data_IF_719607715655
#
_entry.id   IF_719607715655
#
_cell.length_a   1.000
_cell.length_b   1.000
_cell.length_c   1.000
_cell.angle_alpha   90.00
_cell.angle_beta   90.00
_cell.angle_gamma   90.00
#
_symmetry.space_group_name_H-M   'P 1'
#
loop_
_entity.id
_entity.type
_entity.pdbx_description
1 polymer ?
#
# COMPACT_ATOMS: atom_id res chain seq x y z
N UNK A 1 3.44 29.88 10.33
CA UNK A 1 4.84 29.30 9.62
C UNK A 1 4.22 29.51 8.22
N UNK A 2 4.94 30.43 7.11
CA UNK A 2 4.68 30.03 6.33
C UNK A 2 5.51 28.83 5.35
N UNK A 3 5.17 27.91 5.06
CA UNK A 3 5.92 26.39 4.34
C UNK A 3 6.55 27.30 3.22
N UNK A 4 7.99 27.73 3.37
CA UNK A 4 9.29 27.80 2.16
C UNK A 4 8.88 27.17 1.15
N UNK A 5 8.24 27.42 0.09
CA UNK A 5 7.89 26.74 -0.91
C UNK A 5 8.89 26.74 -1.78
N UNK A 6 10.14 25.43 -1.20
CA UNK A 6 10.98 25.05 -2.32
C UNK A 6 10.44 23.55 -2.80
N UNK A 7 10.43 23.16 -3.88
CA UNK A 7 10.56 21.87 -4.33
C UNK A 7 11.28 21.48 -5.07
N UNK A 8 11.78 20.44 -5.46
CA UNK A 8 12.50 19.97 -6.49
C UNK A 8 11.70 18.61 -6.55
N UNK A 9 11.58 18.22 -8.04
CA UNK A 9 10.66 17.24 -8.63
C UNK A 9 10.89 16.95 -10.41
N UNK A 10 11.25 15.80 -10.72
CA UNK A 10 11.49 15.48 -12.07
C UNK A 10 9.95 15.92 -12.79
N UNK A 11 10.39 17.08 -14.39
CA UNK A 11 9.80 16.77 -14.97
C UNK A 11 9.89 16.59 -16.37
N UNK A 12 11.20 15.45 -16.64
CA UNK A 12 11.19 14.46 -17.62
C UNK A 12 12.15 13.52 -17.01
N UNK A 13 12.36 12.26 -17.16
CA UNK A 13 13.63 11.47 -16.44
C UNK A 13 14.68 12.05 -16.55
N UNK A 14 15.71 12.86 -17.23
CA UNK A 14 16.98 13.53 -17.29
C UNK A 14 16.81 14.93 -16.33
N UNK A 15 15.30 15.58 -16.12
CA UNK A 15 15.47 16.98 -15.93
C UNK A 15 14.90 17.52 -14.01
N UNK A 16 15.40 17.77 -13.48
CA UNK A 16 15.08 18.20 -12.15
C UNK A 16 14.60 19.58 -12.53
N UNK A 17 13.36 19.76 -11.98
CA UNK A 17 12.92 21.44 -11.59
C UNK A 17 12.95 21.68 -10.55
N UNK A 18 13.99 22.90 -10.45
CA UNK A 18 13.61 23.12 -8.37
C UNK A 18 13.41 24.38 -8.31
N UNK A 19 11.53 24.64 -7.85
CA UNK A 19 10.86 25.61 -7.77
C UNK A 19 11.24 26.17 -6.21
N UNK A 20 11.51 27.63 -6.66
CA UNK A 20 11.95 28.51 -5.51
C UNK A 20 11.09 29.71 -5.06
N UNK A 21 10.43 30.22 -4.08
CA UNK A 21 10.37 31.96 -3.82
C UNK A 21 10.42 32.66 -4.96
N UNK A 22 9.59 33.24 -5.33
CA UNK A 22 10.00 34.47 -6.03
C UNK A 22 10.60 35.62 -5.16
N UNK A 23 12.17 36.42 -6.38
CA UNK A 23 12.69 37.16 -5.51
C UNK A 23 13.94 36.76 -4.35
N UNK A 24 13.92 35.54 -4.10
CA UNK A 24 14.63 34.82 -3.42
C UNK A 24 16.48 34.93 -4.43
N UNK A 25 17.24 35.52 -3.27
CA UNK A 25 18.56 35.88 -4.10
C UNK A 25 19.65 34.70 -4.13
N UNK A 26 19.33 34.11 -5.30
CA UNK A 26 19.88 32.58 -5.73
C UNK A 26 21.37 32.72 -6.59
N UNK A 27 21.47 34.07 -7.16
CA UNK A 27 21.88 34.06 -8.60
C UNK A 27 24.06 33.84 -8.19
N UNK A 28 24.30 32.72 -7.21
CA UNK A 28 25.54 31.68 -7.41
C UNK A 28 24.92 30.55 -6.75
N UNK A 29 23.73 30.28 -6.46
CA UNK A 29 23.12 28.94 -6.33
C UNK A 29 23.88 27.39 -7.15
N UNK A 30 24.12 26.80 -5.91
CA UNK A 30 24.88 25.16 -7.07
C UNK A 30 24.33 24.35 -6.19
N UNK A 31 24.24 22.92 -7.12
CA UNK A 31 23.59 21.83 -7.03
C UNK A 31 24.36 20.51 -7.09
N UNK A 32 24.26 20.47 -5.78
CA UNK A 32 25.27 19.00 -6.00
C UNK A 32 23.99 17.57 -5.45
N UNK A 33 24.08 16.62 -7.14
CA UNK A 33 22.53 15.82 -6.63
C UNK A 33 23.84 14.41 -5.55
N UNK A 34 22.53 13.54 -4.90
CA UNK A 34 23.43 12.71 -3.89
C UNK A 34 22.02 11.82 -4.51
N UNK A 35 22.82 10.36 -4.67
CA UNK A 35 22.09 9.37 -5.02
C UNK A 35 22.26 8.14 -3.79
N UNK A 36 21.19 7.57 -2.69
CA UNK A 36 21.60 7.11 -1.52
C UNK A 36 23.08 7.31 -0.79
N UNK A 37 23.14 8.54 -0.19
CA UNK A 37 23.76 9.29 -0.08
C UNK A 37 25.60 9.28 -0.22
N UNK A 38 25.67 8.88 -1.92
CA UNK A 38 26.83 8.92 -2.43
C UNK A 38 26.41 9.99 -3.35
N UNK A 39 27.78 11.54 -3.78
CA UNK A 39 27.70 12.28 -4.41
C UNK A 39 27.60 11.67 -5.65
N UNK A 40 27.21 12.44 -6.57
CA UNK A 40 26.78 12.21 -7.96
C UNK A 40 27.33 13.67 -8.37
N UNK A 41 28.23 13.41 -9.82
CA UNK A 41 28.43 14.73 -10.57
C UNK A 41 27.97 15.04 -11.82
N UNK A 42 26.76 14.03 -12.22
CA UNK A 42 25.82 13.89 -12.90
C UNK A 42 24.73 15.26 -13.43
N UNK A 43 25.56 16.62 -13.09
CA UNK A 43 24.26 17.31 -13.00
C UNK A 43 24.71 19.15 -13.33
N UNK A 44 24.07 19.19 -14.52
CA UNK A 44 24.34 20.92 -14.42
C UNK A 44 23.06 21.61 -14.74
N UNK A 45 23.08 23.25 -14.61
CA UNK A 45 22.15 24.12 -14.76
C UNK A 45 21.83 24.39 -15.78
N UNK A 46 21.02 23.57 -16.84
CA UNK A 46 20.30 24.29 -18.02
C UNK A 46 19.44 25.54 -18.18
N UNK A 47 18.40 25.78 -16.87
CA UNK A 47 18.03 26.89 -17.05
C UNK A 47 17.77 27.75 -15.33
N UNK A 48 18.01 28.76 -15.50
CA UNK A 48 17.82 29.73 -14.06
C UNK A 48 16.56 30.80 -14.95
N UNK A 49 15.24 30.59 -14.01
CA UNK A 49 14.64 31.44 -14.53
C UNK A 49 14.18 32.43 -13.05
N UNK A 50 14.32 33.77 -12.97
CA UNK A 50 13.76 34.50 -11.72
C UNK A 50 13.59 36.47 -12.38
N UNK A 51 12.07 36.30 -11.69
CA UNK A 51 11.64 37.23 -12.26
C UNK A 51 9.80 37.37 -11.16
N UNK A 52 9.20 38.73 -11.13
CA UNK A 52 7.81 38.56 -10.25
C UNK A 52 6.93 37.44 -10.18
N UNK A 53 6.88 36.90 -10.83
CA UNK A 53 6.19 35.35 -10.72
C UNK A 53 6.14 34.38 -10.78
N UNK A 54 7.63 34.04 -11.27
CA UNK A 54 8.76 32.28 -10.99
C UNK A 54 10.00 32.86 -11.17
N UNK A 55 10.22 31.66 -9.83
CA UNK A 55 11.72 31.58 -9.65
C UNK A 55 11.85 29.94 -9.81
N UNK A 56 12.85 29.60 -10.45
CA UNK A 56 13.39 27.97 -10.61
C UNK A 56 14.59 27.94 -11.42
N UNK A 57 15.38 27.08 -11.10
CA UNK A 57 16.33 26.56 -12.05
C UNK A 57 15.36 25.15 -12.81
N UNK A 58 16.22 24.58 -14.05
CA UNK A 58 15.69 23.55 -14.61
C UNK A 58 17.29 22.71 -14.11
N UNK A 59 17.44 21.66 -14.07
CA UNK A 59 18.79 20.65 -13.97
C UNK A 59 18.82 19.60 -14.93
N UNK A 60 20.10 19.55 -15.15
CA UNK A 60 20.21 18.77 -16.33
C UNK A 60 20.87 17.56 -15.95
N UNK A 61 20.46 16.20 -15.80
CA UNK A 61 21.06 14.83 -16.02
C UNK A 61 21.83 14.60 -16.43
N UNK A 62 22.82 13.87 -16.42
CA UNK A 62 23.52 12.84 -17.80
C UNK A 62 23.23 11.45 -18.13
N UNK A 63 22.48 10.95 -17.09
CA UNK A 63 21.94 9.94 -17.12
C UNK A 63 20.24 9.72 -16.42
N UNK A 64 19.42 8.62 -17.13
CA UNK A 64 18.15 8.74 -16.05
C UNK A 64 17.88 8.65 -14.92
N UNK A 65 16.89 8.84 -14.40
CA UNK A 65 16.77 8.68 -12.90
C UNK A 65 16.43 6.83 -12.92
N UNK A 66 17.15 6.31 -11.97
CA UNK A 66 16.77 4.66 -11.88
C UNK A 66 15.98 4.61 -10.55
N UNK A 67 14.33 4.12 -10.80
CA UNK A 67 13.77 3.57 -9.32
C UNK A 67 14.37 2.79 -8.68
N UNK A 68 14.04 2.85 -6.70
CA UNK A 68 15.00 2.08 -5.95
C UNK A 68 15.82 3.34 -5.57
N UNK A 69 16.54 4.26 -6.03
CA UNK A 69 17.00 4.75 -5.30
C UNK A 69 16.31 6.10 -4.24
N UNK A 70 17.32 6.87 -3.25
CA UNK A 70 16.97 8.13 -3.11
C UNK A 70 17.91 9.60 -3.89
N UNK A 71 17.37 10.31 -4.17
CA UNK A 71 17.29 11.44 -4.71
C UNK A 71 17.33 12.37 -3.86
N UNK A 72 18.66 13.73 -3.65
CA UNK A 72 18.46 14.43 -3.25
C UNK A 72 19.53 15.70 -3.43
N UNK A 73 19.00 16.51 -3.75
CA UNK A 73 19.90 17.79 -3.96
C UNK A 73 19.97 18.55 -2.86
N UNK A 74 21.65 19.09 -2.60
CA UNK A 74 22.18 19.37 -1.57
C UNK A 74 22.45 21.01 -2.33
N UNK A 75 22.12 22.07 -1.70
CA UNK A 75 22.53 23.98 -2.12
C UNK A 75 23.06 24.19 -1.01
N UNK A 76 24.11 25.09 -1.30
CA UNK A 76 24.73 25.71 0.11
C UNK A 76 23.34 26.72 0.61
N UNK A 77 22.66 27.43 -0.32
CA UNK A 77 21.44 28.15 -0.09
C UNK A 77 20.06 27.52 0.60
N UNK A 78 19.83 26.64 -0.05
CA UNK A 78 18.55 25.92 0.21
C UNK A 78 18.91 24.34 1.00
N UNK A 79 19.55 24.57 1.50
CA UNK A 79 20.08 23.07 1.93
C UNK A 79 19.90 21.87 1.44
N UNK A 80 19.34 20.89 2.06
CA UNK A 80 18.50 19.31 1.47
C UNK A 80 17.67 19.44 0.68
N UNK A 81 17.09 19.18 -0.01
CA UNK A 81 15.80 18.72 -1.10
C UNK A 81 15.72 17.66 -1.67
N UNK A 82 14.96 16.92 -0.88
CA UNK A 82 14.34 15.40 -1.60
C UNK A 82 13.72 15.60 -2.79
N UNK A 83 14.25 14.74 -4.19
CA UNK A 83 13.40 15.43 -5.05
C UNK A 83 12.42 14.09 -5.53
N UNK A 84 11.00 14.80 -5.76
CA UNK A 84 10.24 14.33 -6.26
C UNK A 84 10.11 13.10 -7.25
N UNK A 85 10.19 11.84 -7.38
CA UNK A 85 10.30 11.19 -9.10
C UNK A 85 9.06 10.79 -9.00
N UNK A 86 7.72 11.34 -8.38
CA UNK A 86 6.74 10.30 -8.59
C UNK A 86 6.10 10.35 -10.38
N UNK A 87 6.51 11.03 -10.84
CA UNK A 87 5.96 11.37 -12.48
C UNK A 87 6.36 9.81 -13.64
N UNK A 88 7.88 9.44 -12.86
CA UNK A 88 8.29 8.04 -13.64
C UNK A 88 7.37 7.13 -13.20
N UNK A 89 6.44 7.25 -12.28
CA UNK A 89 5.18 6.16 -12.06
C UNK A 89 4.12 6.50 -13.50
N UNK A 90 4.01 7.46 -13.92
CA UNK A 90 2.92 7.66 -15.25
C UNK A 90 3.43 7.38 -16.72
N UNK A 91 4.69 7.27 -16.60
CA UNK A 91 5.65 6.84 -17.91
C UNK A 91 4.66 5.84 -18.57
N UNK A 92 5.02 5.68 -20.03
CA UNK A 92 4.02 4.69 -20.70
C UNK A 92 5.39 4.04 -20.84
N UNK A 93 6.24 3.27 -20.11
CA UNK A 93 7.08 2.61 -20.24
C UNK A 93 6.64 1.97 -18.96
N UNK A 94 6.25 2.57 -17.92
CA UNK A 94 6.54 2.31 -16.24
C UNK A 94 5.66 0.42 -15.61
N UNK A 95 4.90 0.34 -16.61
CA UNK A 95 3.95 -1.10 -16.32
C UNK A 95 5.02 -2.15 -17.33
N UNK A 96 5.30 -1.94 -18.07
CA UNK A 96 6.80 -2.74 -19.28
C UNK A 96 7.42 -2.51 -18.41
N UNK A 97 8.12 -2.11 -17.54
CA UNK A 97 9.41 -1.97 -16.55
C UNK A 97 9.37 -2.51 -15.49
N UNK A 98 7.87 -2.17 -14.52
CA UNK A 98 7.59 -2.64 -12.92
C UNK A 98 6.30 -3.97 -12.88
N UNK A 99 5.05 -4.12 -13.84
CA UNK A 99 4.60 -4.56 -13.62
C UNK A 99 4.90 -6.16 -13.19
N UNK A 100 4.41 -6.93 -12.03
CA UNK A 100 4.83 -7.91 -11.47
C UNK A 100 4.31 -9.14 -11.49
N UNK A 101 3.81 -9.90 -12.10
CA UNK A 101 3.00 -11.35 -12.62
C UNK A 101 3.10 -12.27 -11.57
N UNK A 102 3.78 -12.14 -10.62
CA UNK A 102 4.02 -13.28 -9.34
C UNK A 102 2.65 -13.34 -8.77
N UNK A 103 2.15 -14.59 -8.06
CA UNK A 103 1.07 -14.83 -7.02
C UNK A 103 1.75 -15.20 -5.72
N UNK A 104 3.00 -14.26 -5.78
CA UNK A 104 3.45 -14.61 -3.84
C UNK A 104 3.77 -12.89 -3.53
N UNK A 105 3.11 -11.72 -3.53
CA UNK A 105 2.95 -11.06 -3.08
C UNK A 105 2.10 -11.05 -1.83
N UNK A 106 2.46 -10.04 -0.81
CA UNK A 106 1.46 -10.54 0.52
C UNK A 106 2.86 -11.20 1.50
N UNK A 107 1.80 -11.70 2.70
CA UNK A 107 2.59 -12.86 3.33
C UNK A 107 2.50 -13.95 3.22
N UNK A 108 3.46 -14.96 2.72
CA UNK A 108 3.36 -16.85 2.63
C UNK A 108 3.54 -17.38 3.95
N UNK A 109 2.93 -17.67 4.43
CA UNK A 109 2.65 -18.20 5.95
C UNK A 109 3.42 -19.74 5.69
N UNK A 110 4.56 -20.54 6.71
CA UNK A 110 4.84 -21.76 6.64
C UNK A 110 5.79 -21.74 8.45
N UNK A 111 5.10 -22.75 8.91
CA UNK A 111 5.23 -23.50 10.34
C UNK A 111 6.81 -22.85 10.63
N UNK A 112 7.83 -22.96 9.84
CA UNK A 112 9.00 -22.62 10.45
C UNK A 112 9.62 -21.24 9.21
N UNK A 113 8.99 -20.82 8.72
CA UNK A 113 9.17 -19.23 7.89
C UNK A 113 8.15 -18.76 7.46
N UNK A 114 8.04 -17.32 7.36
CA UNK A 114 7.44 -16.84 6.62
C UNK A 114 7.98 -15.78 5.62
N UNK A 115 7.50 -15.63 4.48
CA UNK A 115 7.75 -14.55 3.49
C UNK A 115 7.64 -13.57 2.92
N UNK A 116 7.99 -12.60 3.04
CA UNK A 116 6.81 -11.01 2.72
C UNK A 116 7.40 -10.43 1.41
N UNK A 117 6.43 -10.05 0.92
CA UNK A 117 6.91 -9.49 -0.69
C UNK A 117 5.91 -8.22 -0.50
N UNK A 118 6.55 -7.04 -0.85
CA UNK A 118 6.09 -5.87 -1.37
C UNK A 118 6.19 -5.38 -2.67
N UNK A 119 5.32 -4.88 -3.51
CA UNK A 119 5.55 -4.53 -4.66
C UNK A 119 5.67 -2.78 -4.38
N UNK A 120 6.95 -2.06 -4.36
CA UNK A 120 6.83 -0.59 -4.36
C UNK A 120 7.57 -0.10 -4.87
N UNK A 121 8.27 -0.16 -6.34
CA UNK A 121 8.94 0.31 -7.29
C UNK A 121 9.71 1.52 -7.19
N UNK A 122 8.95 2.66 -7.10
CA UNK A 122 9.25 3.68 -6.64
C UNK A 122 10.34 4.05 -5.23
N UNK A 123 10.14 2.99 -4.37
CA UNK A 123 10.37 3.53 -2.67
C UNK A 123 12.44 2.96 -2.80
N UNK A 124 13.11 3.94 -2.22
CA UNK A 124 14.78 3.85 -2.04
C UNK A 124 14.87 2.66 -0.69
N UNK A 125 13.51 2.35 -0.05
CA UNK A 125 13.50 1.62 1.00
C UNK A 125 12.39 1.02 1.39
N UNK A 126 12.95 0.09 2.28
CA UNK A 126 11.32 -0.90 2.44
C UNK A 126 11.70 -1.38 3.74
N UNK A 127 10.83 -1.36 5.21
CA UNK A 127 11.04 -1.83 5.91
C UNK A 127 10.20 -2.64 6.58
N UNK A 128 10.31 -3.93 6.68
CA UNK A 128 8.97 -4.92 7.42
C UNK A 128 9.08 -4.59 8.93
N UNK A 129 8.24 -4.18 9.89
CA UNK A 129 8.38 -4.09 11.05
C UNK A 129 6.74 -4.69 11.12
N UNK A 130 6.99 -6.01 12.48
CA UNK A 130 6.55 -6.97 12.81
C UNK A 130 6.55 -7.18 14.57
N UNK A 131 5.35 -7.25 15.27
CA UNK A 131 5.55 -7.68 16.27
C UNK A 131 5.67 -9.27 17.26
N UNK A 132 6.67 -9.98 17.30
CA UNK A 132 6.99 -10.99 17.60
C UNK A 132 7.57 -11.35 18.89
N UNK A 133 7.02 -12.56 19.49
CA UNK A 133 7.86 -13.34 20.97
C UNK A 133 7.91 -11.52 21.72
N UNK A 134 6.84 -11.17 22.15
CA UNK A 134 6.49 -9.79 22.60
C UNK A 134 7.19 -8.49 22.59
N UNK A 135 7.72 -8.07 21.14
CA UNK A 135 8.45 -7.27 20.80
C UNK A 135 8.19 -6.60 19.37
N UNK A 136 8.71 -5.48 19.02
CA UNK A 136 8.51 -5.07 17.67
C UNK A 136 9.99 -5.57 17.24
N UNK A 137 10.04 -5.98 15.87
CA UNK A 137 11.29 -6.22 15.28
C UNK A 137 10.92 -5.43 14.04
N UNK A 138 12.88 -5.05 13.59
CA UNK A 138 12.30 -4.36 12.08
C UNK A 138 13.27 -5.01 11.22
N UNK A 139 13.16 -4.76 10.19
CA UNK A 139 14.22 -5.91 8.88
C UNK A 139 13.80 -5.14 7.49
N UNK A 140 15.17 -4.19 6.93
CA UNK A 140 14.99 -4.13 6.02
C UNK A 140 14.67 -5.10 5.06
N UNK A 141 13.89 -4.62 4.37
CA UNK A 141 13.33 -5.57 2.90
C UNK A 141 14.56 -5.33 1.52
N UNK A 142 14.72 -6.22 0.98
CA UNK A 142 16.24 -6.47 -0.22
C UNK A 142 15.02 -6.26 -1.40
N UNK A 143 15.43 -5.32 -2.64
CA UNK A 143 14.70 -4.98 -3.83
C UNK A 143 15.64 -5.53 -4.41
N UNK A 144 14.37 -6.27 -5.32
CA UNK A 144 14.36 -7.22 -6.19
C UNK A 144 13.97 -7.00 -7.82
N UNK A 145 14.06 -7.77 -8.64
CA UNK A 145 13.25 -7.20 -10.16
C UNK A 145 12.26 -6.44 -9.78
N UNK A 146 11.04 -5.95 -11.05
CA UNK A 146 10.09 -5.24 -10.90
C UNK A 146 9.98 -4.16 -9.81
N UNK A 147 10.37 -4.13 -8.88
CA UNK A 147 10.47 -3.51 -7.75
C UNK A 147 9.77 -3.84 -6.16
N UNK A 148 10.18 -5.05 -6.39
CA UNK A 148 9.84 -6.06 -5.55
C UNK A 148 10.26 -6.36 -4.42
N UNK A 149 10.20 -5.52 -3.17
CA UNK A 149 10.82 -5.59 -1.85
C UNK A 149 10.36 -6.94 -1.10
N UNK A 150 11.51 -7.92 -1.05
CA UNK A 150 11.75 -9.55 0.09
C UNK A 150 11.76 -9.25 1.29
N UNK A 151 11.93 -10.07 2.17
CA UNK A 151 12.02 -10.31 3.40
C UNK A 151 11.76 -11.93 3.74
N UNK A 152 12.73 -12.36 4.81
CA UNK A 152 12.19 -13.69 5.26
C UNK A 152 12.24 -13.67 6.77
N UNK A 153 11.25 -14.39 7.73
CA UNK A 153 11.28 -14.19 9.09
C UNK A 153 11.28 -15.44 9.78
N UNK A 154 12.58 -16.27 10.16
CA UNK A 154 12.19 -18.08 10.84
C UNK A 154 11.47 -17.55 11.94
N UNK A 155 10.80 -18.82 12.09
CA UNK A 155 9.87 -19.34 13.15
C UNK A 155 8.19 -19.43 12.79
N UNK A 156 7.48 -19.65 13.02
CA UNK A 156 5.70 -19.71 12.98
C UNK A 156 5.55 -18.47 13.28
N UNK A 157 4.83 -17.48 12.29
CA UNK A 157 4.41 -16.29 12.53
C UNK A 157 2.82 -16.22 12.31
N UNK A 158 2.46 -17.03 12.90
CA UNK A 158 0.95 -17.20 12.58
C UNK A 158 -0.03 -16.66 13.76
N UNK A 159 -0.87 -15.42 13.12
CA UNK A 159 -1.71 -14.59 14.09
C UNK A 159 -0.44 -13.23 14.42
N UNK A 160 0.89 -13.36 13.50
CA UNK A 160 1.83 -11.67 14.15
C UNK A 160 1.37 -10.85 12.94
N UNK A 161 1.27 -9.38 13.93
CA UNK A 161 0.69 -8.36 13.15
C UNK A 161 1.78 -7.59 12.70
N UNK A 162 1.48 -7.38 11.36
CA UNK A 162 2.58 -6.80 10.85
C UNK A 162 2.36 -5.19 9.91
N UNK A 163 3.44 -4.43 9.35
CA UNK A 163 3.29 -3.09 8.74
C UNK A 163 4.90 -3.13 7.30
N UNK A 164 4.62 -2.29 6.74
CA UNK A 164 6.06 -1.81 6.12
C UNK A 164 5.89 -0.27 6.51
N UNK A 165 7.52 0.21 6.42
CA UNK A 165 7.70 1.46 6.39
C UNK A 165 8.70 1.51 4.94
N UNK A 166 7.80 2.58 4.04
CA UNK A 166 8.04 2.54 2.86
C UNK A 166 8.47 4.33 2.52
N UNK A 167 9.79 4.35 2.16
CA UNK A 167 10.57 5.19 1.84
C UNK A 167 10.39 5.85 0.60
N UNK A 168 9.73 6.84 0.14
CA UNK A 168 9.25 7.60 -1.18
C UNK A 168 10.38 9.02 -1.41
N UNK A 169 10.91 9.84 -2.09
CA UNK A 169 11.08 10.78 -2.30
C UNK A 169 11.56 11.13 -0.72
N UNK A 170 12.42 10.97 -0.19
CA UNK A 170 12.98 11.18 1.29
C UNK A 170 12.04 10.93 2.46
N UNK A 171 10.98 10.80 1.95
CA UNK A 171 9.55 10.80 3.21
C UNK A 171 9.38 8.95 2.99
N UNK A 172 9.28 9.03 4.61
CA UNK A 172 8.85 7.33 5.05
C UNK A 172 7.45 7.17 5.94
N UNK A 173 6.49 6.43 5.36
CA UNK A 173 5.45 6.38 5.94
C UNK A 173 4.80 5.14 6.13
N UNK A 174 4.69 4.62 7.66
CA UNK A 174 3.69 3.51 7.54
C UNK A 174 2.26 2.91 6.65
N UNK A 175 2.51 1.67 6.24
CA UNK A 175 1.68 1.56 5.27
C UNK A 175 1.06 0.36 5.65
N UNK A 176 -0.09 -0.23 5.80
CA UNK A 176 -0.66 -1.37 5.90
C UNK A 176 -0.30 -2.48 4.35
N UNK A 177 -0.26 -3.92 4.56
CA UNK A 177 -0.19 -5.05 2.83
C UNK A 177 -1.24 -4.92 2.51
N UNK A 178 -1.31 -4.82 1.24
CA UNK A 178 -2.62 -4.43 0.45
C UNK A 178 -3.46 -5.73 0.23
N UNK A 179 -1.87 -6.68 0.03
CA UNK A 179 -2.16 -8.22 -0.33
C UNK A 179 -2.51 -9.10 1.40
N UNK A 180 -2.82 -8.45 2.48
CA UNK A 180 -3.09 -9.08 3.62
C UNK A 180 -4.53 -9.88 3.52
N UNK A 181 -4.70 -11.06 4.28
CA UNK A 181 -6.15 -11.37 4.53
C UNK A 181 -6.16 -11.42 5.49
N UNK A 182 -5.90 -10.99 6.51
CA UNK A 182 -6.47 -10.47 8.24
C UNK A 182 -5.52 -9.35 8.15
N UNK A 183 -6.32 -8.11 9.26
CA UNK A 183 -5.87 -7.42 10.13
C UNK A 183 -6.60 -7.06 11.68
N UNK A 184 -5.59 -6.27 12.43
CA UNK A 184 -5.93 -6.03 13.73
C UNK A 184 -7.14 -4.82 13.53
N UNK A 185 -8.05 -5.07 14.49
CA UNK A 185 -9.02 -3.81 14.50
C UNK A 185 -8.91 -2.51 14.07
N UNK A 186 -9.46 -2.39 13.17
CA UNK A 186 -10.00 -0.96 12.19
C UNK A 186 -8.51 -0.82 11.41
N UNK A 187 -7.88 -1.85 11.22
CA UNK A 187 -6.63 -1.47 10.59
C UNK A 187 -5.11 -1.31 10.70
N UNK A 188 -5.43 -1.58 11.88
CA UNK A 188 -4.02 -0.85 12.86
C UNK A 188 -3.12 -1.61 11.77
N UNK A 189 -2.47 -2.60 11.97
CA UNK A 189 -2.17 -3.67 11.26
C UNK A 189 -2.44 -4.82 10.72
N UNK A 190 -1.37 -4.86 9.54
CA UNK A 190 -1.82 -6.50 8.84
C UNK A 190 -1.47 -7.81 9.41
N UNK A 191 -2.07 -9.03 9.67
CA UNK A 191 -1.86 -10.33 10.64
C UNK A 191 -1.65 -11.23 9.14
N UNK A 192 -0.16 -11.77 9.45
CA UNK A 192 -0.11 -13.18 8.76
C UNK A 192 -1.03 -14.53 9.19
N UNK A 193 -1.34 -15.19 8.16
CA UNK A 193 -2.21 -16.24 8.23
C UNK A 193 -2.12 -17.73 8.26
N UNK A 194 -2.10 -17.85 9.21
CA UNK A 194 -1.99 -19.50 8.64
C UNK A 194 -3.37 -20.18 7.81
N UNK A 195 -3.41 -20.26 6.74
CA UNK A 195 -4.42 -20.74 5.49
C UNK A 195 -4.72 -21.73 6.75
N UNK A 196 -4.63 -22.98 7.19
CA UNK A 196 -5.15 -24.12 7.64
C UNK A 196 -6.33 -23.33 8.89
N UNK A 197 -6.37 -22.67 9.16
CA UNK A 197 -7.45 -21.74 10.33
C UNK A 197 -8.81 -21.27 9.53
N UNK A 198 -8.49 -21.13 8.40
CA UNK A 198 -9.71 -20.43 7.88
C UNK A 198 -10.24 -21.82 6.70
N UNK A 199 -9.39 -22.97 7.26
CA UNK A 199 -10.11 -23.92 6.13
C UNK A 199 -11.80 -24.11 6.51
N UNK A 200 -12.68 -24.12 5.39
CA UNK A 200 -13.92 -24.24 5.69
C UNK A 200 -14.27 -25.73 4.40
N UNK A 201 -15.13 -26.57 5.02
CA UNK A 201 -15.54 -27.31 3.95
C UNK A 201 -16.64 -26.46 3.46
N UNK A 202 -16.65 -26.61 2.23
CA UNK A 202 -17.52 -25.25 1.69
C UNK A 202 -19.16 -26.58 1.22
N UNK A 203 -18.92 -27.46 1.17
CA UNK A 203 -19.96 -28.64 1.12
C UNK A 203 -20.60 -28.89 -0.59
N UNK A 204 -19.75 -28.08 -1.80
CA UNK A 204 -20.23 -27.88 -2.55
C UNK A 204 -21.01 -28.46 -3.35
N UNK A 205 -20.45 -30.16 -2.78
CA UNK A 205 -21.19 -31.48 -3.36
C UNK A 205 -22.62 -31.83 -3.01
N UNK A 206 -23.42 -30.57 -2.23
CA UNK A 206 -25.01 -30.43 -2.40
C UNK A 206 -25.72 -29.32 -3.12
N UNK A 207 -24.95 -28.57 -3.35
CA UNK A 207 -25.65 -27.44 -4.42
C UNK A 207 -25.67 -28.26 -6.31
N UNK A 208 -26.91 -28.21 -6.46
CA UNK A 208 -26.82 -28.49 -8.51
C UNK A 208 -26.15 -27.43 -8.95
N UNK A 209 -25.48 -27.68 -9.97
CA UNK A 209 -24.95 -26.51 -10.91
C UNK A 209 -25.71 -25.85 -11.49
N UNK A 210 -24.92 -24.43 -11.30
CA UNK A 210 -25.69 -23.47 -11.57
C UNK A 210 -25.53 -22.92 -13.63
N UNK A 211 -26.25 -23.15 -13.83
CA UNK A 211 -26.51 -23.54 -15.23
C UNK A 211 -26.15 -22.19 -16.37
N UNK A 212 -27.61 -21.37 -15.97
CA UNK A 212 -27.52 -19.85 -16.63
C UNK A 212 -27.73 -19.27 -15.83
N UNK A 213 -27.35 -18.15 -16.38
CA UNK A 213 -27.42 -16.62 -15.25
C UNK A 213 -29.10 -16.04 -15.07
N UNK A 214 -29.77 -16.69 -16.12
CA UNK A 214 -31.16 -16.66 -15.70
C UNK A 214 -32.10 -17.15 -15.03
N UNK A 215 -31.47 -18.28 -14.41
CA UNK A 215 -31.89 -19.10 -13.36
C UNK A 215 -31.86 -17.96 -12.20
N UNK A 216 -30.77 -16.98 -11.97
CA UNK A 216 -31.12 -16.62 -10.93
C UNK A 216 -32.02 -15.49 -10.24
N UNK A 217 -32.51 -15.53 -8.87
CA UNK A 217 -33.40 -14.79 -8.70
C UNK A 217 -32.01 -13.79 -7.18
N UNK A 218 -31.95 -12.88 -7.37
CA UNK A 218 -30.60 -12.01 -7.26
C UNK A 218 -31.39 -11.31 -5.91
N UNK A 219 -31.31 -11.60 -4.48
CA UNK A 219 -31.36 -10.73 -3.33
C UNK A 219 -30.53 -10.09 -2.66
N UNK A 220 -30.59 -8.64 -2.97
CA UNK A 220 -29.46 -7.71 -2.05
C UNK A 220 -29.81 -7.86 -0.76
N UNK A 221 -28.64 -7.92 -0.11
CA UNK A 221 -28.68 -7.74 1.27
C UNK A 221 -27.93 -6.97 2.26
N UNK A 222 -28.03 -6.61 3.22
CA UNK A 222 -26.89 -6.15 4.20
C UNK A 222 -26.72 -6.80 5.64
N UNK A 223 -25.30 -7.63 6.06
CA UNK A 223 -25.19 -8.17 7.29
C UNK A 223 -25.61 -7.86 8.24
N UNK A 224 -25.69 -6.14 8.51
CA UNK A 224 -26.04 -5.81 9.56
C UNK A 224 -27.72 -5.56 9.56
N UNK A 225 -28.23 -4.76 8.56
CA UNK A 225 -29.77 -4.85 8.42
C UNK A 225 -30.43 -5.86 8.53
N UNK A 226 -30.21 -6.95 8.06
CA UNK A 226 -31.00 -8.37 7.93
C UNK A 226 -31.03 -8.34 9.50
N UNK A 227 -30.83 -8.36 10.36
CA UNK A 227 -30.51 -9.15 11.68
C UNK A 227 -30.08 -7.94 12.97
N UNK A 228 -30.08 -6.64 12.97
CA UNK A 228 -30.22 -5.98 13.70
C UNK A 228 -31.59 -5.54 14.44
N UNK A 229 -32.70 -5.16 13.90
CA UNK A 229 -34.16 -5.21 14.57
C UNK A 229 -33.90 -6.09 15.82
N UNK A 230 -34.45 -5.04 16.90
CA UNK A 230 -34.79 -5.80 18.23
C UNK A 230 -35.84 -6.49 18.09
N UNK A 231 -36.99 -6.58 17.01
CA UNK A 231 -38.10 -7.70 17.00
C UNK A 231 -37.94 -9.03 16.63
N UNK A 232 -36.96 -9.23 16.26
CA UNK A 232 -36.55 -10.89 16.05
C UNK A 232 -36.03 -11.34 17.07
N UNK A 233 -35.94 -12.55 17.90
CA UNK A 233 -34.89 -13.31 18.51
C UNK A 233 -33.34 -13.75 18.17
N UNK A 234 -33.92 -13.13 16.91
CA UNK A 234 -31.90 -13.37 16.26
C UNK A 234 -30.56 -12.97 17.44
N UNK A 235 -29.82 -13.71 17.94
CA UNK A 235 -28.93 -13.59 19.00
C UNK A 235 -27.55 -12.50 18.56
N UNK A 236 -27.31 -13.26 17.43
CA UNK A 236 -25.95 -12.04 17.27
C UNK A 236 -25.98 -11.28 16.01
N UNK A 237 -27.11 -10.06 16.32
CA UNK A 237 -27.25 -9.05 15.84
C UNK A 237 -26.45 -8.34 15.31
N UNK A 238 -26.44 -7.85 13.97
CA UNK A 238 -26.15 -7.19 13.05
C UNK A 238 -24.21 -7.88 12.48
N UNK A 239 -24.45 -9.11 13.07
CA UNK A 239 -22.91 -9.83 12.56
C UNK A 239 -23.04 -10.85 11.56
N UNK A 240 -21.92 -11.76 10.88
CA UNK A 240 -21.96 -12.52 10.44
C UNK A 240 -22.83 -13.92 10.93
N UNK A 241 -22.61 -14.19 12.25
CA UNK A 241 -22.83 -15.21 12.93
C UNK A 241 -24.56 -15.23 12.93
N UNK A 242 -25.09 -14.11 13.18
CA UNK A 242 -26.32 -13.61 12.92
C UNK A 242 -27.30 -13.79 11.93
N UNK A 243 -26.75 -14.00 10.93
CA UNK A 243 -27.26 -14.16 9.64
C UNK A 243 -27.45 -15.89 9.45
N UNK A 244 -26.47 -16.18 9.83
CA UNK A 244 -26.70 -17.75 9.67
C UNK A 244 -27.24 -18.58 11.16
N UNK A 245 -28.07 -18.11 11.91
CA UNK A 245 -28.82 -18.58 12.89
C UNK A 245 -30.19 -19.15 12.61
N UNK A 246 -30.34 -20.62 12.87
CA UNK A 246 -31.60 -20.92 12.16
C UNK A 246 -32.67 -21.20 13.91
N UNK A 247 -33.97 -21.26 13.35
CA UNK A 247 -34.92 -21.39 13.83
C UNK A 247 -35.50 -20.01 14.40
N UNK A 248 -34.45 -19.10 13.86
CA UNK A 248 -34.82 -17.25 14.18
C UNK A 248 -36.61 -16.92 13.76
N UNK A 249 -36.90 -16.30 15.00
CA UNK A 249 -38.39 -15.59 14.66
C UNK A 249 -38.51 -14.24 15.08
N UNK A 250 -39.82 -13.81 14.27
CA UNK A 250 -39.78 -12.47 14.87
C UNK A 250 -40.92 -12.62 16.00
N UNK A 251 -41.23 -11.38 16.70
CA UNK A 251 -41.90 -11.33 17.77
C UNK A 251 -43.77 -11.89 17.40
N UNK A 252 -44.09 -11.94 15.84
CA UNK A 252 -45.46 -12.07 15.63
C UNK A 252 -44.81 -14.09 15.07
N UNK A 253 -44.17 -14.47 15.39
CA UNK A 253 -43.98 -15.78 15.33
C UNK A 253 -43.28 -16.23 13.87
N UNK A 254 -42.83 -14.93 13.30
CA UNK A 254 -42.60 -15.34 11.39
C UNK A 254 -41.16 -15.70 11.59
N UNK A 255 -40.80 -16.72 10.81
CA UNK A 255 -39.09 -16.80 10.07
C UNK A 255 -38.55 -15.82 10.48
N UNK A 256 -37.36 -15.69 10.49
CA UNK A 256 -36.47 -14.18 10.29
C UNK A 256 -35.05 -15.01 9.88
N UNK A 257 -34.59 -13.71 9.58
CA UNK A 257 -32.57 -14.25 9.08
C UNK A 257 -32.62 -14.87 7.68
N UNK A 258 -31.75 -15.96 8.09
CA UNK A 258 -31.85 -16.97 6.85
C UNK A 258 -32.61 -18.16 6.63
N UNK A 259 -33.37 -18.23 7.53
CA UNK A 259 -34.88 -18.75 7.35
C UNK A 259 -36.12 -18.65 6.42
N UNK A 260 -35.81 -16.79 6.90
CA UNK A 260 -36.86 -16.23 5.45
C UNK A 260 -36.66 -16.09 4.20
N UNK A 261 -35.05 -16.29 4.00
CA UNK A 261 -34.80 -16.08 2.93
C UNK A 261 -34.50 -17.37 2.07
N UNK A 262 -34.71 -18.43 3.04
CA UNK A 262 -34.74 -19.86 2.18
C UNK A 262 -36.26 -20.06 1.68
N UNK A 263 -37.16 -19.18 3.06
CA UNK A 263 -38.88 -19.59 2.57
C UNK A 263 -39.04 -18.50 1.35
N UNK A 264 -38.33 -17.40 0.92
CA UNK A 264 -38.35 -16.74 0.13
C UNK A 264 -38.21 -17.63 -1.38
N UNK A 265 -37.38 -18.75 -1.85
CA UNK A 265 -37.22 -18.98 -3.07
C UNK A 265 -35.66 -19.34 -2.74
#
# INVERSE_FOLDING_TARGET
MMKRLVKAHLVTPTLIKVDVFPLTNLDQASFDLFTNNHKDYSLTIKEHIKNSHEHYFILQLNEDIILGNDYRLVSSELGVLNVDISLLAQSDDFDDNYAYDGQDLGSTYSSSLTTFALWAPLASKVVLKYYFKKKWCLMNMVRHERGVYRAEVKGNLDGVSYFYEVTNNGETIEVSDPYAKLSLTNNKASVVLNPKRIKIDFNDKYLPDFSRYTEAVIYEAHVRDMTIDEHTDIVHKGKYLGLIEKGRKTKGGHPAGFDYIKALG
#
